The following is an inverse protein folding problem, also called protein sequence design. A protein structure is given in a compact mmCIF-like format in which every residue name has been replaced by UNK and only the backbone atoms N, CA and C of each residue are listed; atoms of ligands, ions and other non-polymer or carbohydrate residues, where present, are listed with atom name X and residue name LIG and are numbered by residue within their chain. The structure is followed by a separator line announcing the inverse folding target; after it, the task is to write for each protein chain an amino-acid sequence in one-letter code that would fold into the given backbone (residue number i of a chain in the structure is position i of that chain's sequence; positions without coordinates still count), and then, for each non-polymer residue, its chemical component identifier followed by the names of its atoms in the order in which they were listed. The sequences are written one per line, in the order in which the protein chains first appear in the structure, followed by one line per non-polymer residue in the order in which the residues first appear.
data_IF_381325889702
#
_entry.id   IF_381325889702
#
_cell.length_a   1.000
_cell.length_b   1.000
_cell.length_c   1.000
_cell.angle_alpha   90.00
_cell.angle_beta   90.00
_cell.angle_gamma   90.00
#
_symmetry.space_group_name_H-M   'P 1'
#
loop_
_entity.id
_entity.type
_entity.pdbx_description
1 polymer ?
#
# COMPACT_ATOMS: atom_id res chain seq x y z
N UNK A 1 -6.76 -24.35 0.90
CA UNK A 1 -6.53 -22.90 -0.58
C UNK A 1 -5.38 -23.16 -2.00
N UNK A 2 -5.75 -23.54 -2.71
CA UNK A 2 -4.56 -23.55 -3.81
C UNK A 2 -3.82 -22.48 -4.13
N UNK A 3 -2.38 -22.41 -3.88
CA UNK A 3 -1.52 -21.54 -4.65
C UNK A 3 -1.98 -20.38 -5.13
N UNK A 4 -1.78 -19.20 -5.22
CA UNK A 4 -2.29 -17.90 -5.57
C UNK A 4 -1.56 -18.11 -7.15
N UNK A 5 -2.78 -18.48 -8.70
CA UNK A 5 -2.26 -18.09 -9.79
C UNK A 5 -1.48 -16.89 -9.71
N UNK A 6 -0.13 -16.30 -10.14
CA UNK A 6 0.62 -15.36 -10.20
C UNK A 6 0.88 -15.16 -11.61
N UNK A 7 0.87 -16.55 -12.70
CA UNK A 7 0.95 -16.34 -14.00
C UNK A 7 0.77 -15.50 -14.69
N UNK A 8 -0.51 -15.07 -14.47
CA UNK A 8 -1.65 -14.08 -15.45
C UNK A 8 -0.88 -12.41 -15.08
N UNK A 9 -0.25 -12.32 -13.47
CA UNK A 9 0.08 -10.57 -13.73
C UNK A 9 1.56 -10.79 -14.90
N UNK A 10 2.34 -12.13 -14.51
CA UNK A 10 3.22 -11.97 -16.22
C UNK A 10 3.46 -11.37 -17.08
N UNK A 11 2.23 -12.53 -17.24
CA UNK A 11 1.87 -12.43 -18.85
C UNK A 11 1.46 -11.03 -18.79
N UNK A 12 1.16 -10.25 -17.85
CA UNK A 12 0.17 -8.69 -18.51
C UNK A 12 1.66 -8.03 -18.68
N UNK A 13 2.55 -8.08 -17.52
CA UNK A 13 3.71 -7.21 -17.83
C UNK A 13 4.22 -7.41 -19.06
N UNK A 14 4.80 -8.80 -19.13
CA UNK A 14 5.36 -9.37 -20.74
C UNK A 14 4.44 -8.78 -22.01
N UNK A 15 2.99 -8.53 -21.77
CA UNK A 15 2.34 -8.04 -23.21
C UNK A 15 2.36 -6.71 -23.39
N UNK A 16 2.66 -6.13 -21.97
CA UNK A 16 3.39 -4.67 -22.47
C UNK A 16 5.07 -4.76 -22.23
N UNK A 17 5.86 -5.23 -23.01
CA UNK A 17 7.10 -5.07 -23.12
C UNK A 17 8.14 -5.06 -21.98
N UNK A 18 7.21 -5.47 -20.44
CA UNK A 18 7.85 -5.55 -19.60
C UNK A 18 9.08 -6.91 -19.32
N UNK A 19 9.42 -7.30 -18.21
CA UNK A 19 9.91 -8.54 -17.76
C UNK A 19 8.99 -8.53 -16.50
N UNK A 20 8.73 -9.93 -16.39
CA UNK A 20 8.42 -10.51 -15.05
C UNK A 20 8.84 -11.61 -13.99
N UNK A 21 9.07 -11.23 -13.16
CA UNK A 21 8.99 -13.03 -12.39
C UNK A 21 8.01 -12.60 -11.37
N UNK A 22 7.84 -13.95 -10.72
CA UNK A 22 6.84 -14.26 -10.09
C UNK A 22 7.52 -14.92 -8.94
N UNK A 23 7.33 -15.03 -7.52
CA UNK A 23 7.75 -16.08 -6.01
C UNK A 23 6.50 -15.99 -5.52
N UNK A 24 5.65 -17.38 -5.17
CA UNK A 24 4.35 -17.86 -4.05
C UNK A 24 5.43 -17.50 -2.64
N UNK A 25 4.90 -16.48 -1.85
CA UNK A 25 5.29 -16.38 -0.78
C UNK A 25 4.61 -16.50 0.23
N UNK A 26 4.54 -16.48 1.45
CA UNK A 26 3.22 -16.09 2.49
C UNK A 26 4.43 -14.87 2.91
N UNK A 27 3.69 -13.94 3.26
CA UNK A 27 4.57 -12.65 3.97
C UNK A 27 4.11 -12.49 5.08
N UNK A 28 3.12 -13.68 5.96
CA UNK A 28 3.00 -13.91 7.10
C UNK A 28 3.93 -14.16 8.15
N UNK A 29 4.39 -15.47 7.30
CA UNK A 29 5.95 -15.16 7.95
C UNK A 29 6.87 -14.27 7.77
N UNK A 30 7.92 -14.05 8.95
CA UNK A 30 8.53 -12.78 8.85
C UNK A 30 10.18 -13.20 8.77
N UNK A 31 9.98 -14.83 8.52
CA UNK A 31 11.28 -15.02 7.93
C UNK A 31 11.67 -14.52 6.45
N UNK A 32 10.74 -15.30 6.10
CA UNK A 32 10.96 -14.89 4.33
C UNK A 32 11.12 -13.41 3.52
N UNK A 33 10.84 -12.39 4.39
CA UNK A 33 11.20 -11.10 3.80
C UNK A 33 11.98 -11.58 3.17
N UNK A 34 13.53 -11.55 4.45
CA UNK A 34 14.73 -11.66 3.81
C UNK A 34 15.51 -12.29 2.53
N UNK A 35 15.12 -13.53 2.37
CA UNK A 35 15.63 -14.33 1.90
C UNK A 35 15.13 -14.16 0.65
N UNK A 36 13.80 -13.35 0.42
CA UNK A 36 13.20 -13.22 -1.01
C UNK A 36 13.88 -12.03 -1.55
N UNK A 37 14.13 -11.08 -0.77
CA UNK A 37 14.38 -9.49 -1.15
C UNK A 37 16.38 -10.18 -1.30
N UNK A 38 16.91 -10.84 -0.74
CA UNK A 38 18.08 -11.10 -0.93
C UNK A 38 18.53 -12.09 -2.41
N UNK A 39 17.22 -12.99 -2.56
CA UNK A 39 17.37 -13.57 -3.80
C UNK A 39 17.20 -12.42 -5.20
N UNK A 40 16.14 -11.91 -4.90
CA UNK A 40 15.83 -10.64 -5.62
C UNK A 40 17.01 -9.39 -5.97
N UNK A 41 17.88 -9.57 -5.08
CA UNK A 41 18.80 -9.01 -5.43
C UNK A 41 20.01 -9.29 -5.85
N UNK A 42 20.31 -10.88 -5.49
CA UNK A 42 21.45 -11.32 -6.62
C UNK A 42 20.70 -11.57 -7.80
N UNK A 43 19.75 -11.74 -8.48
CA UNK A 43 19.73 -12.05 -9.86
C UNK A 43 19.32 -10.77 -10.45
N UNK A 44 19.08 -9.41 -9.77
CA UNK A 44 18.33 -7.66 -10.87
C UNK A 44 19.76 -6.77 -9.68
N UNK A 45 20.14 -6.95 -8.75
CA UNK A 45 21.45 -6.06 -8.46
C UNK A 45 20.74 -5.19 -7.56
N UNK A 46 19.56 -4.89 -7.98
CA UNK A 46 18.81 -3.64 -7.22
C UNK A 46 17.56 -3.96 -7.47
N UNK A 47 16.71 -3.08 -6.29
CA UNK A 47 15.49 -2.67 -6.43
C UNK A 47 15.47 -1.24 -6.60
N UNK A 48 14.29 -0.68 -6.95
CA UNK A 48 13.99 0.76 -7.46
C UNK A 48 12.71 1.31 -6.88
N UNK A 49 11.94 0.74 -6.97
CA UNK A 49 10.53 0.91 -6.35
C UNK A 49 10.20 -0.11 -5.13
N UNK A 50 10.12 0.20 -4.42
CA UNK A 50 9.55 -1.51 -3.29
C UNK A 50 7.64 -1.21 -3.47
N UNK A 51 6.66 -1.85 -3.47
CA UNK A 51 5.24 -1.83 -3.62
C UNK A 51 4.46 -2.55 -2.55
N UNK A 52 4.68 -1.98 -1.35
CA UNK A 52 4.08 -2.87 -0.15
C UNK A 52 2.78 -2.97 -0.27
N UNK A 53 1.60 -3.74 -1.13
CA UNK A 53 0.58 -4.09 -1.61
C UNK A 53 -0.55 -5.12 -0.96
N UNK A 54 0.98 -6.08 -0.72
CA UNK A 54 -0.04 -7.56 0.24
C UNK A 54 -0.99 -6.75 0.99
N UNK A 55 -2.36 -7.34 1.55
CA UNK A 55 -2.78 -7.08 2.50
C UNK A 55 -4.41 -7.92 2.66
N UNK A 56 -4.90 -8.40 3.91
CA UNK A 56 -6.28 -9.30 3.72
C UNK A 56 -7.05 -7.90 4.87
N UNK A 57 -8.43 -8.38 4.72
CA UNK A 57 -9.82 -8.06 5.24
C UNK A 57 -10.27 -9.08 6.47
N UNK A 58 -10.15 -9.11 7.41
CA UNK A 58 -10.90 -9.74 8.95
C UNK A 58 -11.85 -8.98 9.42
N UNK A 59 -13.35 -8.79 9.05
CA UNK A 59 -14.24 -8.14 9.47
C UNK A 59 -14.79 -9.11 10.72
N UNK A 60 -15.16 -7.59 11.77
CA UNK A 60 -15.56 -8.22 13.65
C UNK A 60 -15.61 -6.83 14.13
N UNK A 61 -16.81 -6.97 15.14
CA UNK A 61 -16.23 -5.89 16.19
C UNK A 61 -15.86 -6.61 17.62
N UNK A 62 -14.81 -5.91 18.02
CA UNK A 62 -13.87 -6.37 18.79
C UNK A 62 -14.60 -7.35 19.77
N UNK A 63 -15.48 -7.76 20.51
CA UNK A 63 -15.81 -8.69 21.08
C UNK A 63 -15.88 -10.17 20.42
N UNK A 64 -16.01 -9.99 18.88
CA UNK A 64 -16.50 -11.00 18.39
C UNK A 64 -14.95 -11.67 17.01
N UNK A 65 -14.00 -10.60 17.19
CA UNK A 65 -12.64 -10.70 16.59
C UNK A 65 -11.97 -11.87 16.90
N UNK A 66 -11.39 -12.81 16.26
CA UNK A 66 -10.79 -13.98 17.46
C UNK A 66 -8.96 -13.38 17.19
N UNK A 67 -8.58 -14.02 18.02
CA UNK A 67 -7.38 -13.71 18.41
C UNK A 67 -6.08 -13.71 17.11
N UNK A 68 -7.16 -15.00 16.19
CA UNK A 68 -5.91 -15.40 15.39
C UNK A 68 -6.45 -14.50 14.08
N UNK A 69 -7.66 -14.23 13.81
CA UNK A 69 -7.47 -13.01 12.67
C UNK A 69 -7.09 -11.28 13.04
N UNK A 70 -6.77 -11.18 14.37
CA UNK A 70 -6.44 -10.02 14.79
C UNK A 70 -4.75 -9.75 14.23
N UNK A 71 -4.28 -11.00 14.80
CA UNK A 71 -2.37 -11.61 14.78
C UNK A 71 -2.39 -11.39 13.48
N UNK A 72 -3.02 -12.53 12.62
CA UNK A 72 -2.93 -12.31 10.96
C UNK A 72 -3.56 -11.30 10.13
N UNK A 73 -4.25 -10.57 10.76
CA UNK A 73 -3.96 -8.85 10.11
C UNK A 73 -3.23 -8.01 10.45
N UNK A 74 -2.55 -7.95 12.07
CA UNK A 74 -1.13 -7.54 12.12
C UNK A 74 0.48 -8.08 11.02
N UNK A 75 0.24 -9.24 11.18
CA UNK A 75 1.41 -9.77 10.33
C UNK A 75 0.77 -9.76 8.57
N UNK A 76 0.59 -9.57 8.15
CA UNK A 76 -0.05 -9.86 6.76
C UNK A 76 0.00 -7.95 6.64
N UNK A 77 -0.51 -7.33 7.16
CA UNK A 77 -1.25 -5.76 6.89
C UNK A 77 -0.12 -5.05 7.46
N UNK A 78 0.86 -5.67 8.81
CA UNK A 78 1.79 -4.37 8.69
C UNK A 78 3.03 -4.88 9.13
N UNK A 79 3.45 -6.46 9.42
CA UNK A 79 4.28 -6.82 9.73
C UNK A 79 5.79 -7.22 8.60
N UNK A 80 4.61 -7.68 7.96
CA UNK A 80 4.76 -7.45 6.43
C UNK A 80 6.09 -6.35 6.11
N UNK A 81 5.11 -5.40 5.31
CA UNK A 81 5.80 -4.33 5.22
C UNK A 81 6.78 -3.73 6.02
N UNK A 82 6.78 -3.79 7.25
CA UNK A 82 7.69 -3.31 8.00
C UNK A 82 9.29 -3.91 8.11
N UNK A 83 9.20 -5.73 7.70
CA UNK A 83 10.06 -6.26 7.54
C UNK A 83 10.58 -5.90 5.91
N UNK A 84 9.75 -5.83 5.18
CA UNK A 84 10.45 -5.75 3.47
C UNK A 84 10.99 -4.24 3.73
N UNK A 85 10.72 -3.12 4.42
CA UNK A 85 11.24 -1.76 4.92
C UNK A 85 12.75 -2.18 5.33
N UNK A 86 12.22 -2.90 5.97
CA UNK A 86 13.87 -3.04 7.19
C UNK A 86 15.07 -3.67 6.21
N UNK A 87 14.28 -4.56 5.36
CA UNK A 87 15.69 -5.22 4.54
C UNK A 87 15.97 -4.69 3.41
N UNK A 88 15.02 -3.71 2.74
CA UNK A 88 15.88 -3.17 1.60
C UNK A 88 16.08 -1.49 2.03
N UNK A 89 15.75 -0.73 2.76
CA UNK A 89 16.36 0.35 3.10
C UNK A 89 17.99 0.15 3.06
N UNK A 90 18.65 0.17 3.93
CA UNK A 90 20.18 -0.12 3.58
C UNK A 90 20.23 0.13 2.11
N UNK A 91 20.04 -0.69 1.49
CA UNK A 91 20.15 -0.93 0.04
C UNK A 91 20.22 0.53 -0.64
N UNK A 92 19.18 1.33 -0.20
CA UNK A 92 18.47 2.09 -0.96
C UNK A 92 19.26 3.51 -0.76
N UNK A 93 19.56 3.64 0.74
CA UNK A 93 20.48 4.69 1.21
C UNK A 93 21.67 4.81 0.89
N UNK A 94 22.30 3.63 0.58
CA UNK A 94 23.61 3.28 0.04
C UNK A 94 23.56 4.21 -1.21
N UNK A 95 22.77 4.14 -1.80
CA UNK A 95 22.38 4.29 -3.78
C UNK A 95 22.05 5.93 -3.15
N UNK A 96 21.52 6.29 -2.11
CA UNK A 96 20.66 8.15 -2.23
C UNK A 96 19.79 7.80 -3.35
N UNK A 97 19.00 6.62 -3.22
CA UNK A 97 18.14 6.64 -4.60
C UNK A 97 16.63 5.42 -4.13
N UNK A 98 15.86 6.06 -4.30
CA UNK A 98 14.69 4.65 -3.93
C UNK A 98 13.33 5.03 -3.42
N UNK A 99 12.24 4.73 -4.11
CA UNK A 99 10.88 4.81 -3.71
C UNK A 99 9.78 3.52 -3.01
N UNK A 100 9.45 4.02 -2.33
CA UNK A 100 8.25 3.36 -1.65
C UNK A 100 6.62 3.45 -1.57
N UNK A 101 6.16 2.87 -1.63
CA UNK A 101 4.52 2.98 -1.55
C UNK A 101 3.84 2.20 -1.29
N UNK A 102 3.28 2.93 0.32
CA UNK A 102 2.71 1.49 0.78
C UNK A 102 1.13 1.65 0.65
N UNK A 103 0.57 0.52 0.65
CA UNK A 103 -0.98 0.54 0.63
C UNK A 103 -1.76 0.66 2.25
N UNK A 104 -2.12 1.76 2.13
CA UNK A 104 -2.91 2.34 3.65
C UNK A 104 -4.72 1.85 3.11
N UNK A 105 -5.67 2.70 3.95
CA UNK A 105 -6.78 2.57 3.31
C UNK A 105 -7.67 3.74 3.60
N UNK A 106 -8.18 4.37 2.75
CA UNK A 106 -9.12 5.19 3.73
C UNK A 106 -9.85 4.70 5.53
N UNK A 107 -10.19 3.47 5.50
CA UNK A 107 -10.51 3.02 7.17
C UNK A 107 -9.24 3.22 7.53
N UNK A 108 -7.93 3.59 7.41
CA UNK A 108 -7.32 3.70 7.91
C UNK A 108 -7.36 5.31 8.60
N UNK A 109 -7.48 6.02 8.03
CA UNK A 109 -8.42 7.80 8.16
C UNK A 109 -9.27 8.08 8.77
N UNK A 110 -10.01 7.30 8.67
CA UNK A 110 -11.55 7.22 8.67
C UNK A 110 -12.33 6.00 8.74
N UNK A 111 -11.99 5.29 10.38
CA UNK A 111 -12.57 4.29 10.31
C UNK A 111 -14.24 3.93 10.45
N UNK A 112 -14.45 2.18 9.60
CA UNK A 112 -15.81 1.76 9.60
C UNK A 112 -16.04 1.01 10.63
N UNK A 113 -17.14 0.62 11.00
CA UNK A 113 -17.86 -0.37 11.42
C UNK A 113 -16.99 -1.54 11.04
N UNK A 114 -17.09 -2.28 12.66
CA UNK A 114 -16.63 -4.01 12.37
C UNK A 114 -15.68 -4.41 11.09
N UNK A 115 -14.61 -3.41 11.36
CA UNK A 115 -13.78 -3.20 11.12
C UNK A 115 -12.04 -3.08 11.86
N UNK A 116 -12.29 -3.22 12.87
CA UNK A 116 -11.06 -2.56 14.28
C UNK A 116 -9.86 -3.12 13.34
N UNK A 117 -9.21 -4.14 13.34
CA UNK A 117 -7.70 -4.76 13.03
C UNK A 117 -7.50 -4.26 11.50
N UNK A 118 -8.32 -4.57 10.51
CA UNK A 118 -8.11 -3.83 9.38
C UNK A 118 -7.99 -2.21 9.88
N UNK A 119 -8.92 -1.72 10.09
CA UNK A 119 -8.73 -0.22 10.40
C UNK A 119 -7.53 0.26 11.25
N UNK A 120 -7.13 -0.38 12.58
CA UNK A 120 -6.24 -0.10 13.13
C UNK A 120 -4.60 -0.35 11.93
N UNK A 121 -4.23 -1.52 11.45
CA UNK A 121 -3.43 -2.15 11.10
C UNK A 121 -2.73 -1.10 9.59
N UNK A 122 -4.30 -0.72 8.77
CA UNK A 122 -4.36 0.19 7.90
C UNK A 122 -4.17 2.19 8.74
N UNK A 123 -4.70 2.01 9.67
CA UNK A 123 -3.73 3.87 10.15
C UNK A 123 -2.25 3.92 10.63
N UNK A 124 -1.49 2.01 11.06
CA UNK A 124 -0.48 2.19 11.70
C UNK A 124 0.45 2.20 10.12
N UNK A 125 0.04 1.57 9.00
CA UNK A 125 0.77 2.17 7.84
C UNK A 125 0.74 3.20 7.17
N UNK A 126 -0.40 4.17 7.33
CA UNK A 126 -0.22 5.53 7.11
C UNK A 126 0.94 6.16 8.35
N UNK A 127 0.65 5.94 9.19
CA UNK A 127 1.59 6.56 10.37
C UNK A 127 3.18 6.32 10.15
N UNK A 128 3.43 4.52 9.99
CA UNK A 128 4.75 4.15 9.54
C UNK A 128 5.08 4.77 7.93
N UNK A 129 4.43 5.12 7.24
CA UNK A 129 5.17 5.60 5.93
C UNK A 129 5.21 7.16 6.21
N UNK A 130 4.84 8.17 6.88
CA UNK A 130 5.12 9.33 7.13
C UNK A 130 6.41 9.69 8.06
N UNK A 131 6.20 8.88 9.01
CA UNK A 131 7.89 8.52 9.79
C UNK A 131 9.12 8.27 9.18
N UNK A 132 8.50 7.30 8.24
CA UNK A 132 9.35 6.74 6.88
C UNK A 132 9.97 7.70 6.20
N UNK A 133 9.10 8.19 5.29
CA UNK A 133 9.45 9.85 4.60
C UNK A 133 10.04 10.87 5.09
N UNK A 134 10.40 11.14 6.71
CA UNK A 134 10.39 12.36 7.20
C UNK A 134 11.77 11.76 7.97
N UNK A 135 12.25 10.79 8.06
CA UNK A 135 13.59 10.06 8.60
C UNK A 135 14.73 9.68 7.90
N UNK A 136 13.94 9.20 6.48
CA UNK A 136 15.19 8.84 5.15
C UNK A 136 15.24 9.82 3.90
N UNK A 137 13.93 10.99 4.51
CA UNK A 137 14.39 12.08 3.04
C UNK A 137 15.31 12.15 3.01
N UNK A 138 16.47 12.63 3.54
CA UNK A 138 17.74 13.35 3.72
C UNK A 138 19.17 12.09 2.70
N UNK A 139 18.15 11.02 2.86
CA UNK A 139 19.05 9.77 2.15
C UNK A 139 18.48 10.00 0.84
N UNK A 140 17.50 10.96 0.26
CA UNK A 140 17.42 10.53 -1.22
C UNK A 140 15.70 9.70 -1.20
N UNK A 141 15.53 9.18 -0.29
CA UNK A 141 13.97 8.47 -0.59
C UNK A 141 13.03 9.25 -0.69
N UNK A 142 12.05 8.54 -1.16
CA UNK A 142 10.75 8.76 -1.66
C UNK A 142 9.65 7.73 -0.94
N UNK A 143 8.84 7.74 0.20
CA UNK A 143 7.85 7.29 0.56
C UNK A 143 6.58 8.22 0.82
N UNK A 144 5.56 6.97 0.30
CA UNK A 144 4.08 7.49 0.14
C UNK A 144 2.95 6.79 0.72
N UNK A 145 2.44 7.29 1.20
CA UNK A 145 1.06 5.96 1.21
C UNK A 145 -0.06 6.37 0.39
N UNK A 146 -0.38 5.49 -0.23
CA UNK A 146 -2.17 5.23 -1.10
C UNK A 146 -2.67 4.53 -0.22
N UNK A 147 -4.30 5.68 -0.25
CA UNK A 147 -5.22 5.26 0.87
C UNK A 147 -6.25 5.28 -0.39
N UNK A 148 -6.96 4.02 -0.97
CA UNK A 148 -8.00 3.55 -1.26
C UNK A 148 -9.39 3.90 -0.85
N UNK A 149 -10.55 4.13 -1.57
CA UNK A 149 -11.79 4.10 -0.98
C UNK A 149 -12.15 2.70 -1.28
N UNK A 150 -12.98 1.74 -1.48
CA UNK A 150 -13.89 0.80 -1.53
C UNK A 150 -13.56 0.32 -3.06
N UNK A 151 -13.11 -0.60 -3.66
CA UNK A 151 -12.31 -0.39 -4.79
C UNK A 151 -12.20 -1.60 -5.18
N UNK A 152 -13.06 -2.13 -6.21
CA UNK A 152 -13.74 -3.83 -6.89
C UNK A 152 -12.67 -4.50 -7.11
N UNK A 153 -12.26 -5.61 -6.11
CA UNK A 153 -11.19 -6.24 -6.14
C UNK A 153 -12.03 -7.75 -5.31
N UNK A 154 -11.29 -8.78 -5.72
CA UNK A 154 -11.74 -10.10 -4.89
C UNK A 154 -12.28 -9.83 -3.55
N UNK A 155 -10.95 -9.26 -2.94
CA UNK A 155 -11.61 -9.06 -1.54
C UNK A 155 -12.85 -7.91 -0.93
N UNK A 156 -13.20 -7.51 -1.66
CA UNK A 156 -14.50 -6.91 -1.73
C UNK A 156 -15.93 -7.33 -2.03
N UNK A 157 -16.00 -8.81 -2.78
CA UNK A 157 -16.85 -9.49 -3.38
C UNK A 157 -17.51 -9.89 -2.16
N UNK A 158 -17.51 -10.47 -0.99
CA UNK A 158 -17.87 -10.95 0.33
C UNK A 158 -18.68 -9.78 0.98
N UNK A 159 -18.13 -8.63 0.91
CA UNK A 159 -18.98 -7.56 1.25
C UNK A 159 -19.65 -7.12 0.44
N UNK A 160 -19.41 -6.97 -0.72
CA UNK A 160 -20.47 -6.48 -1.83
C UNK A 160 -21.90 -7.56 -1.78
N UNK A 161 -21.42 -8.82 -1.77
CA UNK A 161 -22.71 -9.53 -1.39
C UNK A 161 -23.60 -9.64 -0.59
N UNK A 162 -22.69 -9.12 0.51
CA UNK A 162 -23.51 -9.01 2.36
C UNK A 162 -24.39 -7.67 2.04
N UNK A 163 -23.86 -6.53 1.18
CA UNK A 163 -24.30 -5.28 1.49
C UNK A 163 -25.55 -4.82 0.04
N UNK A 164 -25.71 -5.65 -0.50
CA UNK A 164 -26.64 -5.39 -1.78
C UNK A 164 -26.14 -4.41 -2.47
N UNK A 165 -24.81 -3.69 -2.83
CA UNK A 165 -24.49 -3.10 -3.28
C UNK A 165 -23.48 -3.57 -4.09
N UNK A 166 -23.93 -2.66 -5.75
CA UNK A 166 -23.20 -2.86 -6.74
C UNK A 166 -21.54 -2.71 -7.15
N UNK A 167 -21.64 -3.53 -7.93
CA UNK A 167 -19.71 -2.62 -8.28
C UNK A 167 -20.12 -1.24 -9.43
N UNK A 168 -21.11 -0.62 -9.79
CA UNK A 168 -21.54 0.76 -10.09
C UNK A 168 -21.67 1.29 -8.59
N UNK A 169 -21.74 0.81 -7.82
CA UNK A 169 -22.17 2.07 -6.51
C UNK A 169 -20.90 2.07 -5.41
N UNK A 170 -19.98 1.24 -5.96
CA UNK A 170 -18.39 1.19 -5.49
C UNK A 170 -17.83 2.40 -6.62
N UNK A 171 -17.77 2.26 -7.77
CA UNK A 171 -17.31 3.27 -8.32
C UNK A 171 -17.45 4.84 -8.55
N UNK A 172 -19.11 5.07 -8.07
CA UNK A 172 -19.89 6.15 -7.66
C UNK A 172 -19.38 6.75 -6.46
N UNK A 173 -19.04 6.35 -5.25
CA UNK A 173 -18.34 6.11 -3.90
C UNK A 173 -17.31 6.58 -4.13
N UNK A 174 -16.22 6.17 -4.73
CA UNK A 174 -14.80 6.45 -4.95
C UNK A 174 -14.79 7.59 -5.36
N UNK A 175 -15.10 8.70 -6.04
CA UNK A 175 -15.27 10.11 -6.90
C UNK A 175 -15.81 10.73 -5.23
N UNK A 176 -16.86 10.40 -4.32
CA UNK A 176 -16.97 10.86 -3.29
C UNK A 176 -16.29 11.94 -2.16
N UNK A 177 -15.39 10.33 -2.16
CA UNK A 177 -14.71 10.50 -0.91
C UNK A 177 -13.41 10.84 -0.74
N UNK A 178 -12.72 10.94 -2.39
CA UNK A 178 -11.41 11.28 -2.75
C UNK A 178 -11.94 13.04 -2.39
N UNK A 179 -12.96 13.74 -3.08
CA UNK A 179 -13.45 15.20 -2.79
C UNK A 179 -13.05 15.33 -1.14
N UNK A 180 -13.27 14.71 -0.26
CA UNK A 180 -13.49 14.24 1.05
C UNK A 180 -12.61 14.56 1.86
N UNK A 181 -11.31 13.93 1.45
CA UNK A 181 -9.81 13.45 1.85
C UNK A 181 -8.86 14.35 1.08
N UNK A 182 -9.53 14.66 -0.05
CA UNK A 182 -8.40 16.22 -0.32
C UNK A 182 -8.38 17.28 0.44
N UNK A 183 -9.78 17.73 1.12
CA UNK A 183 -9.96 18.65 2.20
C UNK A 183 -9.17 18.12 3.39
N UNK A 184 -9.14 16.85 4.05
CA UNK A 184 -8.37 16.59 5.01
C UNK A 184 -6.56 16.38 4.63
N UNK A 185 -6.29 16.73 3.53
CA UNK A 185 -4.70 15.96 3.23
C UNK A 185 -4.56 17.51 3.01
N UNK A 186 -5.57 18.63 2.25
CA UNK A 186 -5.09 19.89 2.49
C UNK A 186 -4.54 20.78 3.99
N UNK A 187 -4.94 20.52 4.71
CA UNK A 187 -4.93 20.70 6.09
C UNK A 187 -3.48 20.28 6.67
N UNK A 188 -3.34 19.30 6.14
CA UNK A 188 -2.29 18.02 7.31
C UNK A 188 -0.74 18.75 6.38
N UNK A 189 -1.19 19.51 5.18
CA UNK A 189 0.46 19.72 4.02
C UNK A 189 0.48 20.95 4.44
N UNK A 190 -0.49 21.87 5.16
CA UNK A 190 -0.33 23.46 5.83
C UNK A 190 0.62 23.78 6.91
N UNK A 191 1.23 22.71 7.75
CA UNK A 191 2.35 22.66 8.45
C UNK A 191 3.29 21.92 8.11
N UNK A 192 3.90 21.42 7.07
CA UNK A 192 4.79 20.59 6.23
C UNK A 192 6.03 21.05 5.51
N UNK A 193 5.60 22.58 5.05
CA UNK A 193 6.23 23.46 4.53
C UNK A 193 7.35 24.28 5.69
N UNK A 194 8.71 23.71 5.80
CA UNK A 194 9.84 24.86 5.38
C UNK A 194 10.98 24.65 4.91
N UNK A 195 10.83 23.12 3.89
CA UNK A 195 11.61 23.08 2.62
C UNK A 195 11.27 23.63 1.67
N UNK A 196 12.52 25.18 1.14
CA UNK A 196 11.96 25.77 0.01
C UNK A 196 12.73 24.39 -1.48
N UNK A 197 12.43 23.90 -2.43
CA UNK A 197 12.86 23.27 -3.60
C UNK A 197 11.18 23.91 -5.04
N UNK A 198 11.22 24.71 -5.44
CA UNK A 198 9.95 25.08 -6.15
C UNK A 198 9.75 24.01 -7.22
N UNK A 199 10.05 23.30 -7.72
CA UNK A 199 10.55 22.36 -8.92
C UNK A 199 9.77 21.43 -8.47
N UNK A 200 9.74 20.61 -7.55
CA UNK A 200 9.01 19.35 -7.40
C UNK A 200 7.21 19.07 -6.93
N UNK A 201 6.77 20.42 -6.41
CA UNK A 201 5.37 20.17 -6.20
C UNK A 201 5.12 20.60 -7.67
N UNK A 202 5.35 21.54 -8.03
CA UNK A 202 4.97 21.27 -9.65
C UNK A 202 4.75 20.25 -10.60
N UNK A 203 5.91 19.66 -10.49
CA UNK A 203 5.72 18.33 -11.36
C UNK A 203 4.58 17.45 -10.80
N UNK A 204 4.51 17.44 -9.58
CA UNK A 204 3.03 16.03 -8.86
C UNK A 204 1.60 16.58 -9.35
N UNK A 205 1.21 17.85 -9.65
CA UNK A 205 -0.19 18.47 -9.60
C UNK A 205 -0.10 18.29 -11.07
N UNK A 206 0.83 18.05 -11.48
CA UNK A 206 0.28 17.72 -13.51
C UNK A 206 0.30 16.17 -13.70
N UNK A 207 0.53 15.29 -12.85
CA UNK A 207 0.24 13.73 -12.99
C UNK A 207 -0.58 13.12 -12.47
N UNK A 208 -1.26 13.97 -11.61
CA UNK A 208 -2.52 13.48 -10.93
C UNK A 208 -3.43 14.04 -11.51
N UNK A 209 -3.70 14.87 -12.94
CA UNK A 209 -4.42 15.30 -13.44
C UNK A 209 -5.53 14.51 -15.10
N UNK A 210 -4.17 13.90 -15.79
CA UNK A 210 -4.74 13.27 -16.78
C UNK A 210 -4.74 11.75 -16.83
N UNK A 211 -5.94 11.56 -16.59
CA UNK A 211 -6.43 10.25 -16.88
C UNK A 211 -7.66 10.52 -17.88
N UNK A 212 -6.94 10.69 -19.43
CA UNK A 212 -8.02 10.87 -20.19
C UNK A 212 -7.18 9.75 -21.53
N UNK A 213 -7.69 8.19 -21.82
CA UNK A 213 -7.55 7.35 -22.98
C UNK A 213 -7.03 8.32 -24.36
N UNK A 214 -6.38 8.02 -24.64
CA UNK A 214 -5.92 7.73 -26.43
C UNK A 214 -5.76 6.22 -26.76
#
# INVERSE_FOLDING_TARGET
MSAPNLQPVVTDITACSGAGEAAVVDLSDTSTSRVMIDGILSRHRRIDVLVNNAGIFRGGDLPSLSDDDWRLSFAVNLDALFHLCRVILPRMIERCSGAIVNISSQWGLSPAPSSIAYSVTKAAVASFTQNLARDYAPHGMRVNAVCPCETHTPMMDEGLKRSDRTVEDLNKLSHLEALVLRRKWRLLWRFWLPMKRPSFAALWSRLLVRGRCA
#
